data_IF_289159859621
#
_entry.id   IF_289159859621
#
_cell.length_a   1.000
_cell.length_b   1.000
_cell.length_c   1.000
_cell.angle_alpha   90.00
_cell.angle_beta   90.00
_cell.angle_gamma   90.00
#
_symmetry.space_group_name_H-M   'P 1'
#
loop_
_entity.id
_entity.type
_entity.pdbx_description
1 polymer ?
#
# COMPACT_ATOMS: atom_id res chain seq x y z
N UNK A 1 -15.51 -0.58 12.94
CA UNK A 1 -14.77 -1.99 12.69
C UNK A 1 -15.95 -2.19 11.52
N UNK A 2 -16.91 -2.26 11.34
CA UNK A 2 -17.42 -3.12 9.89
C UNK A 2 -17.68 -1.88 8.86
N UNK A 3 -18.01 -0.69 9.28
CA UNK A 3 -18.32 0.50 8.52
C UNK A 3 -16.94 0.57 7.71
N UNK A 4 -15.97 0.65 8.40
CA UNK A 4 -14.86 0.72 7.85
C UNK A 4 -14.09 -0.16 6.76
N UNK A 5 -14.76 -1.39 7.03
CA UNK A 5 -14.30 -2.82 6.19
C UNK A 5 -15.44 -2.57 4.98
N UNK A 6 -16.74 -2.26 4.96
CA UNK A 6 -17.40 -2.02 3.70
C UNK A 6 -16.72 -0.49 3.05
N UNK A 7 -16.14 0.33 4.12
CA UNK A 7 -16.00 1.28 2.81
C UNK A 7 -14.33 0.73 1.81
N UNK A 8 -13.51 -0.16 2.65
CA UNK A 8 -12.76 -0.47 2.20
C UNK A 8 -12.79 -1.45 1.29
N UNK A 9 -14.00 -2.55 0.96
CA UNK A 9 -14.43 -3.22 -0.03
C UNK A 9 -15.28 -2.19 -0.97
N UNK A 10 -15.79 -1.40 -0.60
CA UNK A 10 -16.42 -0.47 -1.41
C UNK A 10 -15.44 0.25 -2.64
N UNK A 11 -14.05 0.68 -2.16
CA UNK A 11 -12.87 1.28 -2.67
C UNK A 11 -12.49 -0.12 -3.79
N UNK A 12 -12.52 -1.24 -3.53
CA UNK A 12 -11.67 -1.92 -4.27
C UNK A 12 -12.81 -2.67 -5.23
N UNK A 13 -13.89 -2.60 -5.05
CA UNK A 13 -14.84 -3.20 -5.93
C UNK A 13 -15.06 -1.42 -6.67
N UNK A 14 -14.82 -0.56 -6.50
CA UNK A 14 -15.31 1.17 -7.47
C UNK A 14 -14.03 0.83 -8.58
N UNK A 15 -12.86 0.41 -7.88
CA UNK A 15 -11.38 0.78 -8.46
C UNK A 15 -11.25 -0.24 -9.87
N UNK A 16 -11.86 -1.80 -9.33
CA UNK A 16 -11.44 -3.09 -10.12
C UNK A 16 -13.12 -3.37 -11.51
N UNK A 17 -14.08 -2.62 -10.79
CA UNK A 17 -15.60 -2.33 -11.61
C UNK A 17 -15.74 -1.54 -12.21
N UNK A 18 -15.29 -0.57 -11.77
CA UNK A 18 -16.16 0.64 -12.45
C UNK A 18 -15.08 1.92 -13.26
N UNK A 19 -13.79 1.36 -12.65
CA UNK A 19 -12.33 2.42 -13.18
C UNK A 19 -12.42 3.31 -13.00
N UNK A 20 -13.04 4.35 -11.87
CA UNK A 20 -12.80 5.34 -11.44
C UNK A 20 -11.28 5.37 -10.33
N UNK A 21 -10.85 6.44 -10.99
CA UNK A 21 -9.65 7.06 -10.68
C UNK A 21 -9.77 8.12 -9.43
N UNK A 22 -10.91 7.91 -8.89
CA UNK A 22 -10.81 9.47 -7.66
C UNK A 22 -10.16 9.04 -6.82
N UNK A 23 -8.92 8.57 -6.60
CA UNK A 23 -8.38 7.68 -5.05
C UNK A 23 -6.93 7.79 -5.29
N UNK A 24 -6.52 9.32 -5.42
CA UNK A 24 -5.15 9.71 -5.28
C UNK A 24 -4.86 9.49 -3.54
N UNK A 25 -3.43 9.35 -3.45
CA UNK A 25 -3.01 9.41 -1.82
C UNK A 25 -3.09 10.38 -1.16
N UNK A 26 -3.44 11.85 -1.78
CA UNK A 26 -3.88 13.04 -1.06
C UNK A 26 -5.53 13.13 -0.92
N UNK A 27 -6.63 12.57 -1.84
CA UNK A 27 -7.76 12.75 -1.39
C UNK A 27 -8.16 12.85 0.06
N UNK A 28 -9.51 13.72 0.29
CA UNK A 28 -9.79 13.61 1.29
C UNK A 28 -10.04 12.25 2.29
N UNK A 29 -10.49 11.19 0.94
CA UNK A 29 -11.50 9.90 1.60
C UNK A 29 -10.35 8.97 1.87
N UNK A 30 -9.04 8.95 1.22
CA UNK A 30 -8.08 8.12 2.25
C UNK A 30 -7.58 9.19 2.93
N UNK A 31 -7.33 10.09 3.17
CA UNK A 31 -7.12 10.84 4.47
C UNK A 31 -7.57 10.03 5.96
N UNK A 32 -9.09 10.52 5.45
CA UNK A 32 -10.22 10.26 6.31
C UNK A 32 -10.13 8.68 6.90
N UNK A 33 -9.78 7.72 5.45
CA UNK A 33 -9.43 6.43 6.14
C UNK A 33 -8.00 6.00 6.70
N UNK A 34 -7.16 6.65 6.63
CA UNK A 34 -6.21 6.31 6.87
C UNK A 34 -6.57 6.36 8.21
N UNK A 35 -6.43 7.75 8.52
CA UNK A 35 -6.89 8.48 9.75
C UNK A 35 -8.06 7.49 10.81
N UNK A 36 -8.69 7.26 10.84
CA UNK A 36 -9.91 6.03 10.80
C UNK A 36 -8.65 4.48 11.11
N UNK A 37 -8.35 4.08 10.18
CA UNK A 37 -7.78 2.90 10.13
C UNK A 37 -6.77 3.14 11.90
N UNK A 38 -6.39 4.18 12.18
CA UNK A 38 -5.01 4.63 12.73
C UNK A 38 -5.85 4.50 14.25
N UNK A 39 -6.54 4.99 14.37
CA UNK A 39 -7.64 5.08 15.37
C UNK A 39 -8.17 3.84 15.99
N UNK A 40 -8.50 3.34 15.02
CA UNK A 40 -9.06 1.76 15.71
C UNK A 40 -8.13 0.95 16.03
N UNK A 41 -6.63 0.91 15.44
CA UNK A 41 -6.18 0.07 15.80
C UNK A 41 -5.48 0.81 17.31
N UNK A 42 -5.40 1.77 17.13
CA UNK A 42 -4.56 2.70 18.51
C UNK A 42 -5.81 2.25 19.90
N UNK A 43 -7.00 2.25 19.58
CA UNK A 43 -8.01 1.66 20.52
C UNK A 43 -8.46 0.65 21.15
N UNK A 44 -7.68 -0.41 19.94
CA UNK A 44 -7.58 -2.02 20.25
C UNK A 44 -6.61 -2.21 21.01
N UNK A 45 -5.62 -1.31 21.38
CA UNK A 45 -4.65 -1.72 21.79
C UNK A 45 -3.64 -2.71 22.13
N UNK A 46 -3.82 -3.60 20.50
CA UNK A 46 -3.01 -4.64 20.57
C UNK A 46 -1.70 -4.93 20.28
N UNK A 47 -1.15 -5.91 21.13
CA UNK A 47 0.41 -5.84 21.04
C UNK A 47 0.21 -6.79 19.64
N UNK A 48 0.36 -6.46 18.47
CA UNK A 48 0.63 -7.49 17.43
C UNK A 48 2.36 -7.62 16.90
N UNK A 49 3.35 -8.73 17.47
CA UNK A 49 4.42 -9.02 17.10
C UNK A 49 5.03 -8.59 16.04
N UNK A 50 4.57 -8.74 14.99
CA UNK A 50 4.69 -9.43 13.53
C UNK A 50 4.51 -7.29 13.57
N UNK A 51 3.13 -6.84 13.04
CA UNK A 51 3.16 -5.65 13.20
C UNK A 51 3.95 -5.18 13.43
N UNK A 52 4.53 -4.85 14.72
CA UNK A 52 5.67 -4.02 15.03
C UNK A 52 6.79 -4.49 14.81
N UNK A 53 7.08 -5.74 14.15
CA UNK A 53 8.22 -5.91 13.54
C UNK A 53 8.55 -5.12 12.04
N UNK A 54 7.55 -5.36 11.56
CA UNK A 54 7.14 -4.49 9.85
C UNK A 54 7.52 -3.03 10.44
N UNK A 55 6.65 -2.09 11.28
CA UNK A 55 6.44 -0.83 11.18
C UNK A 55 7.41 -0.20 11.06
N UNK A 56 9.11 -0.74 11.00
CA UNK A 56 10.05 -0.03 10.78
C UNK A 56 10.00 0.25 8.73
N UNK A 57 9.74 -0.69 8.22
CA UNK A 57 9.58 -0.67 6.83
C UNK A 57 8.81 -0.07 6.13
N UNK A 58 6.95 0.19 6.82
CA UNK A 58 6.22 0.87 6.44
C UNK A 58 6.47 2.02 5.27
N UNK A 59 7.71 2.49 6.12
CA UNK A 59 7.78 4.24 5.15
C UNK A 59 8.43 4.12 4.13
N UNK A 60 9.30 3.13 3.97
CA UNK A 60 9.98 2.55 3.31
C UNK A 60 9.56 2.38 2.14
N UNK A 61 8.59 1.33 2.31
CA UNK A 61 7.97 0.42 0.95
C UNK A 61 6.56 1.91 0.49
N UNK A 62 6.42 2.56 1.26
CA UNK A 62 5.62 3.62 0.75
C UNK A 62 6.40 4.62 -0.03
N UNK A 63 7.71 4.86 0.29
CA UNK A 63 8.65 6.04 -0.77
C UNK A 63 8.85 4.50 -1.95
N UNK A 64 9.30 3.12 -1.92
CA UNK A 64 9.91 1.97 -3.03
C UNK A 64 8.59 1.91 -3.65
N UNK A 65 7.26 1.62 -3.45
CA UNK A 65 6.41 0.63 -4.25
C UNK A 65 6.27 1.68 -5.89
N UNK A 66 6.13 2.88 -5.81
CA UNK A 66 5.89 3.70 -6.81
C UNK A 66 7.00 3.51 -8.07
N UNK A 67 8.13 2.99 -7.59
CA UNK A 67 9.02 2.59 -8.59
C UNK A 67 9.09 1.32 -9.26
N UNK A 68 8.32 0.47 -8.55
CA UNK A 68 8.34 -1.07 -8.93
C UNK A 68 7.02 -0.61 -10.07
N UNK A 69 5.92 -0.15 -9.22
CA UNK A 69 4.68 0.29 -10.33
C UNK A 69 4.80 0.82 -11.48
N UNK A 70 5.97 1.76 -11.75
CA UNK A 70 6.19 2.62 -12.76
C UNK A 70 6.66 1.98 -13.84
N UNK A 71 7.64 1.15 -13.10
CA UNK A 71 8.20 0.20 -13.76
C UNK A 71 7.66 -0.82 -14.50
N UNK A 72 6.42 -1.77 -13.91
CA UNK A 72 5.80 -2.18 -14.80
C UNK A 72 5.10 -1.58 -15.81
N UNK A 73 4.43 -0.66 -15.25
CA UNK A 73 3.83 0.55 -16.31
C UNK A 73 4.26 0.66 -17.58
N UNK A 74 5.25 1.60 -17.18
CA UNK A 74 6.34 2.38 -18.55
C UNK A 74 7.01 1.36 -18.82
N UNK A 75 7.81 0.45 -18.26
CA UNK A 75 9.06 -0.02 -18.72
C UNK A 75 8.48 -1.62 -19.24
N UNK A 76 7.42 -2.35 -18.88
CA UNK A 76 7.11 -3.51 -19.44
C UNK A 76 6.21 -3.61 -20.15
N UNK A 77 5.21 -2.24 -20.22
CA UNK A 77 3.87 -1.66 -21.06
C UNK A 77 2.77 -2.80 -20.45
N UNK A 78 2.76 -2.78 -18.95
CA UNK A 78 1.80 -3.64 -18.67
C UNK A 78 0.26 -2.72 -18.82
N UNK A 79 -0.42 -3.46 -19.48
CA UNK A 79 -2.09 -2.57 -19.52
C UNK A 79 -2.51 -2.78 -18.83
N UNK A 80 -3.19 -1.49 -18.34
CA UNK A 80 -3.90 -1.41 -17.01
C UNK A 80 -5.09 -2.28 -17.07
N UNK A 81 -5.87 -2.60 -17.98
CA UNK A 81 -6.66 -3.36 -18.19
C UNK A 81 -6.83 -5.04 -17.80
N UNK A 82 -5.36 -5.19 -17.95
CA UNK A 82 -5.23 -6.93 -17.26
C UNK A 82 -5.08 -6.57 -15.62
N UNK A 83 -4.56 -5.85 -15.34
CA UNK A 83 -4.40 -5.11 -13.74
C UNK A 83 -5.77 -5.58 -13.13
N UNK A 84 -7.09 -4.50 -14.05
CA UNK A 84 -8.48 -4.17 -13.27
C UNK A 84 -8.57 -5.46 -12.57
N UNK A 85 -9.09 -6.99 -13.50
CA UNK A 85 -9.51 -8.04 -12.64
C UNK A 85 -9.30 -8.41 -11.30
N UNK A 86 -9.88 -8.23 -10.23
CA UNK A 86 -9.88 -8.14 -8.41
C UNK A 86 -8.53 -9.50 -8.36
N UNK A 87 -9.05 -10.32 -8.81
CA UNK A 87 -7.52 -11.44 -8.91
C UNK A 87 -6.18 -11.13 -9.59
N UNK A 88 -6.11 -10.36 -10.50
CA UNK A 88 -4.73 -9.70 -10.88
C UNK A 88 -4.55 -8.19 -9.96
N UNK A 89 -5.02 -7.36 -9.61
CA UNK A 89 -5.23 -6.43 -8.36
C UNK A 89 -4.52 -7.31 -7.78
N UNK A 90 -4.86 -8.08 -6.50
CA UNK A 90 -4.87 -8.52 -5.51
C UNK A 90 -3.26 -9.55 -5.60
N UNK A 91 -3.25 -9.98 -6.65
CA UNK A 91 -1.36 -10.52 -7.13
C UNK A 91 -0.67 -9.24 -7.59
N UNK A 92 -0.80 -8.45 -8.05
CA UNK A 92 -0.33 -7.20 -8.23
C UNK A 92 0.49 -5.97 -7.14
N UNK A 93 -0.97 -6.29 -6.26
CA UNK A 93 -0.95 -5.49 -4.96
C UNK A 93 0.12 -6.48 -4.36
N UNK A 94 0.20 -7.72 -3.74
CA UNK A 94 0.91 -8.62 -2.86
C UNK A 94 2.05 -8.78 -3.57
N UNK A 95 2.62 -8.44 -5.43
CA UNK A 95 4.09 -8.68 -5.60
C UNK A 95 4.50 -7.52 -5.40
N UNK A 96 4.20 -6.53 -5.46
CA UNK A 96 4.88 -4.91 -5.36
C UNK A 96 4.96 -4.36 -4.26
N UNK A 97 4.19 -4.87 -3.01
CA UNK A 97 4.15 -4.51 -1.70
C UNK A 97 5.51 -5.53 -1.24
N UNK A 98 5.68 -7.11 -1.54
CA UNK A 98 6.97 -8.17 -1.17
C UNK A 98 7.66 -7.26 -1.86
N UNK A 99 7.73 -6.86 -2.93
CA UNK A 99 9.43 -6.39 -4.01
C UNK A 99 9.76 -5.43 -3.23
N UNK A 100 9.17 -4.12 -2.92
CA UNK A 100 8.86 -3.08 -2.00
C UNK A 100 9.63 -3.52 -0.29
N UNK A 101 8.99 -4.31 0.13
CA UNK A 101 9.66 -4.79 1.62
C UNK A 101 10.84 -5.23 1.54
N UNK A 102 11.18 -5.77 0.44
CA UNK A 102 12.40 -6.88 0.17
C UNK A 102 13.45 -5.60 -0.31
N UNK A 103 13.48 -4.57 -1.23
CA UNK A 103 14.25 -3.16 -1.42
C UNK A 103 14.22 -2.50 0.03
N UNK A 104 13.28 -2.13 0.61
CA UNK A 104 13.42 -1.49 1.97
C UNK A 104 14.33 -2.27 2.97
N UNK A 105 13.89 -3.09 3.20
CA UNK A 105 15.32 -3.95 3.77
C UNK A 105 16.35 -3.97 3.34
N UNK A 106 16.45 -4.14 2.35
CA UNK A 106 17.90 -4.30 2.06
C UNK A 106 18.56 -2.67 1.66
N UNK A 107 17.79 -1.55 1.54
CA UNK A 107 18.07 0.00 1.83
C UNK A 107 18.26 0.54 3.30
N UNK A 108 17.93 -0.34 4.03
CA UNK A 108 17.54 -0.09 5.85
C UNK A 108 19.36 -0.35 6.00
N UNK A 109 19.71 -1.49 5.25
CA UNK A 109 21.58 -2.09 5.42
C UNK A 109 22.23 -0.65 5.30
N UNK A 110 22.13 0.51 4.80
CA UNK A 110 22.74 1.45 4.27
C UNK A 110 22.28 2.47 5.44
N UNK A 111 23.78 2.81 6.13
CA UNK A 111 23.68 3.61 7.47
C UNK A 111 23.23 5.16 6.79
N UNK A 112 23.24 5.35 5.82
CA UNK A 112 22.96 6.68 5.09
C UNK A 112 21.20 6.75 4.76
N UNK A 113 20.93 5.69 4.31
CA UNK A 113 19.81 5.77 4.04
C UNK A 113 18.63 5.31 5.33
N UNK A 114 19.02 4.50 6.12
CA UNK A 114 18.36 4.13 7.77
C UNK A 114 18.42 5.54 8.51
N UNK A 115 19.36 6.43 8.00
CA UNK A 115 19.54 7.66 9.05
C UNK A 115 18.61 9.17 8.96
N UNK A 116 18.81 9.10 7.25
CA UNK A 116 18.16 9.99 6.89
C UNK A 116 17.04 10.09 5.48
N UNK A 117 16.53 9.06 5.51
CA UNK A 117 15.83 8.42 4.78
C UNK A 117 14.51 7.83 4.93
N UNK A 118 15.05 6.89 5.74
CA UNK A 118 14.12 5.72 6.20
C UNK A 118 13.89 5.74 7.56
#
# INVERSE_FOLDING_TARGET
>A
MTAIIILCIGIIVTKCYYGFDVYGYATPVVICLASALFLLFRSLNVNWKLANQLAPYCFGIYLVHPVFINFAYKLLNVDEEVVVPIYNFIGFFLLFTLLSLASTYILMKIPFMKKHVL
#
